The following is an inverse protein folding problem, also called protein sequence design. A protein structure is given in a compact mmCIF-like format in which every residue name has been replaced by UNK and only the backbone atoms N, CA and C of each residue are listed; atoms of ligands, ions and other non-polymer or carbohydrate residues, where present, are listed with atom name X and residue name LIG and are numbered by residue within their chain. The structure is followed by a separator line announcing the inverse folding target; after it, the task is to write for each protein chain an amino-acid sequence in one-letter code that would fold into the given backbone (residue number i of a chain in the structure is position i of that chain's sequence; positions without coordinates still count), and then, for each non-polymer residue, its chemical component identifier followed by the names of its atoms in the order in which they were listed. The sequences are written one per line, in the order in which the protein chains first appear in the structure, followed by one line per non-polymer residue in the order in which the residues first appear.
data_IF_190824272185
#
_entry.id   IF_190824272185
#
_cell.length_a   1.000
_cell.length_b   1.000
_cell.length_c   1.000
_cell.angle_alpha   90.00
_cell.angle_beta   90.00
_cell.angle_gamma   90.00
#
_symmetry.space_group_name_H-M   'P 1'
#
loop_
_entity.id
_entity.type
_entity.pdbx_description
1 polymer ?
#
# COMPACT_ATOMS: atom_id res chain seq x y z
N UNK A 1 -6.07 -20.53 4.94
CA UNK A 1 -5.42 -22.08 5.19
C UNK A 1 -4.60 -21.43 6.27
N UNK A 2 -3.23 -21.13 5.54
CA UNK A 2 -2.06 -20.80 5.59
C UNK A 2 -1.81 -20.01 6.99
N UNK A 3 -2.68 -18.93 6.78
CA UNK A 3 -3.13 -17.43 8.28
C UNK A 3 -3.52 -18.57 9.19
N UNK A 4 -4.62 -19.09 9.27
CA UNK A 4 -5.16 -19.95 9.91
C UNK A 4 -4.00 -21.04 10.93
N UNK A 5 -3.23 -21.76 10.10
CA UNK A 5 -1.97 -22.42 10.49
C UNK A 5 -0.80 -22.02 11.48
N UNK A 6 -0.70 -20.67 10.45
CA UNK A 6 0.62 -19.44 11.55
C UNK A 6 -0.15 -19.58 12.82
N UNK A 7 -1.33 -18.72 12.78
CA UNK A 7 -2.06 -18.14 14.16
C UNK A 7 -1.80 -19.30 15.06
N UNK A 8 -2.14 -20.99 14.48
CA UNK A 8 -1.58 -21.54 15.59
C UNK A 8 -0.70 -21.99 16.01
N UNK A 9 0.40 -22.09 15.05
CA UNK A 9 2.21 -22.55 15.41
C UNK A 9 2.16 -21.35 16.15
N UNK A 10 1.95 -19.90 16.34
CA UNK A 10 2.60 -18.75 16.85
C UNK A 10 2.13 -18.33 18.50
N UNK A 11 1.25 -19.19 19.09
CA UNK A 11 1.50 -19.54 20.15
C UNK A 11 2.39 -20.37 20.99
N UNK A 12 3.05 -20.84 20.39
CA UNK A 12 5.08 -21.52 20.59
C UNK A 12 5.96 -20.78 19.65
N UNK A 13 6.22 -19.94 18.74
CA UNK A 13 6.98 -18.83 18.64
C UNK A 13 8.09 -18.67 19.22
N UNK A 14 9.58 -19.10 19.20
CA UNK A 14 10.63 -19.00 19.94
C UNK A 14 10.90 -17.66 19.48
N UNK A 15 11.82 -17.10 20.76
CA UNK A 15 12.87 -15.56 21.02
C UNK A 15 13.30 -16.07 19.33
N UNK A 16 14.22 -16.56 18.94
CA UNK A 16 14.96 -16.82 18.11
C UNK A 16 14.15 -16.48 16.63
N UNK A 17 13.46 -17.52 16.41
CA UNK A 17 12.38 -17.04 15.18
C UNK A 17 11.79 -15.67 14.63
N UNK A 18 11.32 -14.93 16.18
CA UNK A 18 10.86 -13.69 15.61
C UNK A 18 12.10 -12.56 16.00
N UNK A 19 13.32 -13.06 16.29
CA UNK A 19 14.33 -12.11 15.84
C UNK A 19 14.86 -12.29 14.57
N UNK A 20 15.01 -13.46 13.79
CA UNK A 20 15.15 -14.13 12.24
C UNK A 20 14.10 -13.06 11.28
N UNK A 21 12.81 -13.09 11.71
CA UNK A 21 12.00 -12.31 10.77
C UNK A 21 12.39 -10.70 10.93
N UNK A 22 12.63 -10.24 12.10
CA UNK A 22 12.92 -8.81 12.00
C UNK A 22 14.77 -8.40 11.02
N UNK A 23 15.26 -9.58 11.59
CA UNK A 23 16.72 -9.81 10.84
C UNK A 23 16.36 -9.59 9.36
N UNK A 24 15.58 -10.60 8.28
CA UNK A 24 14.95 -10.47 7.48
C UNK A 24 14.24 -9.06 6.97
N UNK A 25 13.63 -8.35 7.76
CA UNK A 25 12.83 -7.34 7.03
C UNK A 25 13.90 -6.02 7.51
N UNK A 26 14.55 -5.82 8.48
CA UNK A 26 15.70 -5.23 8.26
C UNK A 26 16.38 -5.21 6.78
N UNK A 27 16.53 -6.57 6.42
CA UNK A 27 17.75 -6.53 5.87
C UNK A 27 16.95 -6.35 3.76
N UNK A 28 15.82 -6.69 3.91
CA UNK A 28 14.85 -6.18 2.59
C UNK A 28 14.92 -4.68 2.77
N UNK A 29 14.93 -3.94 4.20
CA UNK A 29 14.73 -2.30 3.74
C UNK A 29 16.16 -1.89 3.37
N UNK A 30 17.28 -2.38 4.11
CA UNK A 30 18.91 -2.09 2.95
C UNK A 30 19.24 -2.67 1.82
N UNK A 31 18.59 -3.39 1.35
CA UNK A 31 18.76 -3.78 0.07
C UNK A 31 17.95 -3.20 -1.10
N UNK A 32 16.58 -2.54 -0.02
CA UNK A 32 15.87 -1.30 -0.77
C UNK A 32 16.42 -0.30 -1.11
N UNK A 33 16.89 0.18 0.03
CA UNK A 33 17.61 1.19 -0.17
C UNK A 33 19.21 0.97 -1.09
N UNK A 34 19.58 0.23 -1.19
CA UNK A 34 21.14 0.05 -2.07
C UNK A 34 19.92 -0.07 -3.63
N UNK A 35 19.17 -0.80 -3.93
CA UNK A 35 18.33 -0.68 -4.76
C UNK A 35 17.63 0.97 -5.09
N UNK A 36 17.61 1.88 -4.04
CA UNK A 36 17.14 2.84 -4.88
C UNK A 36 18.33 4.13 -5.03
N UNK A 37 19.98 3.86 -4.64
CA UNK A 37 20.80 4.22 -4.62
C UNK A 37 21.54 3.71 -6.38
N UNK A 38 21.16 2.81 -6.65
CA UNK A 38 21.36 2.36 -8.07
C UNK A 38 20.33 2.75 -9.26
N UNK A 39 19.31 2.99 -8.61
CA UNK A 39 18.76 3.69 -9.88
C UNK A 39 18.97 5.18 -9.80
N UNK A 40 19.43 6.02 -8.83
CA UNK A 40 19.47 7.32 -9.48
C UNK A 40 20.26 7.60 -10.06
N UNK A 41 21.80 6.44 -9.63
CA UNK A 41 23.05 6.53 -10.43
C UNK A 41 23.02 5.99 -11.78
N UNK A 42 21.65 5.34 -12.24
CA UNK A 42 21.72 4.53 -13.88
C UNK A 42 21.35 5.51 -14.28
N UNK A 43 20.74 6.76 -14.69
CA UNK A 43 20.69 7.87 -15.37
C UNK A 43 19.63 7.44 -16.42
N UNK A 44 18.86 6.56 -16.42
CA UNK A 44 17.68 6.25 -17.22
C UNK A 44 16.36 5.28 -15.91
N UNK A 45 16.34 6.02 -14.78
CA UNK A 45 15.32 5.70 -13.93
C UNK A 45 13.91 4.78 -14.53
N UNK A 46 13.18 5.18 -15.28
CA UNK A 46 11.82 4.47 -15.79
C UNK A 46 12.31 3.12 -16.17
N UNK A 47 13.44 3.07 -16.88
CA UNK A 47 13.62 1.98 -17.73
C UNK A 47 14.33 1.64 -16.26
N UNK A 48 15.42 1.54 -15.71
CA UNK A 48 15.70 0.85 -14.26
C UNK A 48 14.42 -0.12 -13.67
N UNK A 49 13.53 0.81 -13.77
CA UNK A 49 12.15 0.05 -12.67
C UNK A 49 11.49 -0.97 -13.93
N UNK A 50 11.86 -0.96 -14.82
CA UNK A 50 11.19 -2.13 -15.86
C UNK A 50 11.69 -3.01 -15.69
N UNK A 51 13.02 -3.22 -15.58
CA UNK A 51 14.19 -3.93 -15.77
C UNK A 51 14.04 -5.04 -14.53
N UNK A 52 14.05 -4.13 -13.05
CA UNK A 52 14.07 -4.65 -11.79
C UNK A 52 13.03 -4.77 -11.15
N UNK A 53 11.83 -4.65 -11.55
CA UNK A 53 10.47 -4.59 -10.78
C UNK A 53 10.23 -6.18 -10.42
N UNK A 54 10.58 -7.44 -11.22
CA UNK A 54 10.46 -8.61 -10.05
C UNK A 54 11.49 -8.41 -9.02
N UNK A 55 12.29 -8.32 -8.44
CA UNK A 55 13.66 -7.93 -7.94
C UNK A 55 12.55 -7.00 -6.91
N UNK A 56 12.41 -5.98 -7.50
CA UNK A 56 11.77 -5.05 -6.25
C UNK A 56 10.28 -5.89 -5.33
N UNK A 57 9.16 -6.42 -6.26
CA UNK A 57 8.53 -7.49 -5.36
C UNK A 57 8.98 -8.73 -5.02
N UNK A 58 10.13 -9.25 -5.37
CA UNK A 58 10.67 -10.15 -4.16
C UNK A 58 11.03 -9.39 -2.93
N UNK A 59 11.87 -8.52 -2.95
CA UNK A 59 12.10 -7.14 -1.65
C UNK A 59 11.22 -6.89 -1.21
N UNK A 60 9.89 -6.41 -1.83
CA UNK A 60 8.81 -6.12 -0.50
C UNK A 60 7.94 -7.65 -0.74
N UNK A 61 8.28 -8.79 -1.29
CA UNK A 61 7.42 -9.87 0.04
C UNK A 61 8.34 -10.49 0.83
N UNK A 62 9.68 -10.32 0.75
CA UNK A 62 10.67 -10.45 2.34
C UNK A 62 10.57 -9.51 2.80
N UNK A 63 10.11 -8.18 2.71
CA UNK A 63 9.68 -7.31 3.83
C UNK A 63 8.74 -7.33 4.58
N UNK A 64 7.58 -7.98 4.27
CA UNK A 64 5.75 -8.45 4.63
C UNK A 64 6.44 -9.93 5.11
N UNK A 65 6.99 -10.64 4.50
CA UNK A 65 7.12 -11.79 5.36
C UNK A 65 7.99 -11.80 6.76
N UNK A 66 9.13 -10.76 6.49
CA UNK A 66 9.97 -10.89 8.02
C UNK A 66 8.97 -10.25 9.05
N UNK A 67 8.14 -9.20 8.64
CA UNK A 67 7.01 -8.39 9.89
C UNK A 67 6.45 -9.46 9.67
N UNK A 68 5.75 -10.34 8.92
CA UNK A 68 5.01 -11.33 9.69
C UNK A 68 5.73 -12.15 10.63
N UNK A 69 6.16 -12.83 10.25
CA UNK A 69 7.76 -13.56 10.99
C UNK A 69 8.13 -12.85 12.17
N UNK A 70 7.66 -11.50 12.33
CA UNK A 70 8.84 -10.90 13.54
C UNK A 70 8.14 -10.98 14.95
N UNK A 71 8.66 -10.98 15.78
CA UNK A 71 8.51 -10.75 17.55
C UNK A 71 7.08 -9.75 17.11
N UNK A 72 6.20 -9.77 18.88
CA UNK A 72 4.90 -9.39 18.76
C UNK A 72 5.31 -7.94 19.02
N UNK A 73 6.02 -7.47 19.87
CA UNK A 73 6.77 -6.42 19.87
C UNK A 73 6.97 -5.49 18.93
N UNK A 74 7.50 -5.94 17.75
CA UNK A 74 7.95 -5.19 17.03
C UNK A 74 6.51 -5.02 15.95
N UNK A 75 5.75 -6.09 15.42
CA UNK A 75 4.63 -6.13 14.92
C UNK A 75 3.40 -4.98 15.58
N UNK A 76 3.83 -4.69 16.73
CA UNK A 76 2.99 -3.47 17.69
C UNK A 76 3.39 -2.04 17.10
N UNK A 77 4.22 -1.81 16.29
CA UNK A 77 4.87 -0.88 15.83
C UNK A 77 3.77 -0.44 14.52
N UNK A 78 3.53 -2.01 13.87
CA UNK A 78 2.33 -1.77 12.71
C UNK A 78 1.59 -1.74 13.09
N UNK A 79 1.02 -2.73 14.22
CA UNK A 79 -0.37 -2.89 14.12
C UNK A 79 -0.93 -1.73 15.11
N UNK A 80 -1.37 -0.36 14.64
CA UNK A 80 -1.97 0.25 15.15
C UNK A 80 -2.81 1.01 14.73
N UNK A 81 -3.81 2.48 15.00
CA UNK A 81 -4.98 2.56 14.28
C UNK A 81 -4.74 3.73 13.08
N UNK A 82 -3.53 4.51 12.61
CA UNK A 82 -2.99 4.85 11.95
C UNK A 82 -2.43 3.77 10.85
N UNK A 83 -2.08 2.73 11.09
CA UNK A 83 -1.68 1.52 9.93
C UNK A 83 -2.92 1.18 9.34
N UNK A 84 -3.76 0.86 10.63
CA UNK A 84 -5.02 0.12 10.18
C UNK A 84 -6.00 1.18 9.07
N UNK A 85 -5.84 2.59 9.60
CA UNK A 85 -6.34 3.52 8.74
C UNK A 85 -6.32 3.47 7.06
N UNK A 86 -4.67 3.47 7.20
CA UNK A 86 -3.98 3.79 6.35
C UNK A 86 -4.50 2.81 5.22
N UNK A 87 -4.40 1.36 6.17
CA UNK A 87 -4.26 0.08 5.26
C UNK A 87 -5.56 0.28 4.55
N UNK A 88 -6.55 0.65 5.13
CA UNK A 88 -8.24 0.39 4.60
C UNK A 88 -8.21 1.80 3.97
N UNK A 89 -7.67 2.86 3.47
CA UNK A 89 -7.57 3.16 2.29
C UNK A 89 -6.78 3.47 1.31
N UNK A 90 -5.49 2.47 1.30
CA UNK A 90 -4.73 2.40 0.58
C UNK A 90 -4.77 1.94 -0.90
N UNK A 91 -5.99 1.03 -0.80
CA UNK A 91 -6.88 1.10 -2.01
C UNK A 91 -7.28 1.91 -2.87
N UNK A 92 -8.09 3.08 -2.66
CA UNK A 92 -8.36 3.89 -3.38
C UNK A 92 -7.90 4.92 -3.28
N UNK A 93 -6.76 4.96 -2.61
CA UNK A 93 -5.31 5.63 -2.88
C UNK A 93 -4.54 5.32 -3.99
N UNK A 94 -3.82 4.17 -3.67
CA UNK A 94 -3.86 3.95 -5.39
C UNK A 94 -4.10 3.95 -6.63
N UNK A 95 -5.63 3.76 -6.74
CA UNK A 95 -6.41 4.16 -8.03
C UNK A 95 -6.40 5.59 -8.28
N UNK A 96 -6.48 6.64 -7.50
CA UNK A 96 -6.70 8.16 -7.62
C UNK A 96 -5.81 8.91 -7.63
N UNK A 97 -4.61 8.24 -7.13
CA UNK A 97 -3.23 9.34 -7.11
C UNK A 97 -2.52 9.69 -8.60
N UNK A 98 -2.60 8.65 -9.30
CA UNK A 98 -2.06 9.25 -11.04
C UNK A 98 -3.21 9.55 -11.85
N UNK A 99 -4.76 9.83 -11.22
CA UNK A 99 -5.82 10.38 -11.82
C UNK A 99 -5.38 11.73 -11.73
N UNK A 100 -5.27 12.39 -10.30
CA UNK A 100 -4.89 13.56 -9.45
C UNK A 100 -3.84 13.81 -9.60
N UNK A 101 -2.33 13.22 -10.22
CA UNK A 101 -1.09 13.87 -10.18
C UNK A 101 -1.35 13.91 -11.78
N UNK A 102 -2.06 13.36 -12.74
CA UNK A 102 -2.52 14.30 -14.48
C UNK A 102 -3.07 15.00 -14.58
N UNK A 103 -4.36 15.44 -13.21
CA UNK A 103 -4.97 16.45 -13.57
C UNK A 103 -4.60 17.58 -12.89
N UNK A 104 -3.34 17.42 -11.96
CA UNK A 104 -2.78 18.45 -11.51
C UNK A 104 -1.67 19.11 -12.32
N UNK A 105 -1.67 18.52 -13.29
CA UNK A 105 -0.67 19.19 -14.05
C UNK A 105 -1.30 19.77 -15.41
N UNK A 106 -2.55 19.26 -15.56
CA UNK A 106 -3.56 19.50 -16.85
C UNK A 106 -3.87 21.10 -16.32
N UNK A 107 -4.24 21.35 -15.19
CA UNK A 107 -4.40 22.47 -14.44
C UNK A 107 -3.57 23.13 -14.34
N UNK A 108 -2.19 23.05 -14.88
CA UNK A 108 -1.00 23.78 -14.11
C UNK A 108 -0.85 23.98 -12.26
N UNK A 109 -1.51 22.93 -11.74
CA UNK A 109 -1.24 23.41 -10.15
C UNK A 109 0.43 22.68 -9.58
N UNK A 110 1.00 22.95 -8.64
CA UNK A 110 0.94 24.85 -8.75
C UNK A 110 1.61 25.53 -9.91
N UNK A 111 1.01 26.40 -10.29
CA UNK A 111 1.38 27.18 -11.07
C UNK A 111 2.83 27.62 -11.27
N UNK A 112 2.93 27.32 -13.12
CA UNK A 112 4.15 27.65 -13.73
C UNK A 112 4.43 28.32 -15.09
N UNK A 113 5.23 28.83 -15.34
CA UNK A 113 5.01 29.89 -16.87
C UNK A 113 6.59 28.70 -17.76
N UNK A 114 6.09 28.70 -18.94
CA UNK A 114 6.88 28.06 -19.72
C UNK A 114 5.75 26.58 -20.22
N UNK A 115 6.55 25.91 -21.38
CA UNK A 115 6.22 24.87 -21.89
C UNK A 115 6.16 23.49 -21.22
N UNK A 116 7.75 23.58 -20.72
CA UNK A 116 8.18 22.34 -20.06
C UNK A 116 7.98 22.50 -18.71
N UNK A 117 7.77 21.01 -18.04
CA UNK A 117 7.22 20.84 -16.66
C UNK A 117 8.41 21.14 -15.55
N UNK A 118 9.01 21.71 -14.47
CA UNK A 118 9.16 22.51 -13.92
C UNK A 118 10.64 21.34 -13.45
N UNK A 119 9.82 20.19 -12.97
CA UNK A 119 10.64 19.15 -12.70
C UNK A 119 11.95 18.71 -13.72
N UNK A 120 11.53 18.77 -14.98
CA UNK A 120 12.70 18.27 -16.17
C UNK A 120 13.57 19.88 -16.04
N UNK A 121 13.08 21.10 -15.85
CA UNK A 121 14.06 22.29 -15.63
C UNK A 121 14.83 21.94 -14.24
N UNK A 122 14.80 20.69 -13.53
CA UNK A 122 15.29 20.89 -12.49
C UNK A 122 14.84 21.55 -10.99
N UNK A 123 13.66 22.55 -11.29
CA UNK A 123 13.16 23.31 -9.87
C UNK A 123 12.30 22.48 -8.61
N UNK A 124 13.12 21.91 -8.18
CA UNK A 124 13.29 21.42 -6.52
C UNK A 124 11.88 21.83 -5.77
N UNK A 125 11.37 23.11 -5.63
CA UNK A 125 10.68 23.89 -5.02
C UNK A 125 9.50 23.10 -5.54
N UNK A 126 9.27 23.46 -6.93
CA UNK A 126 7.80 23.01 -7.03
C UNK A 126 7.61 21.46 -7.33
N UNK A 127 8.69 20.47 -7.35
CA UNK A 127 8.52 19.25 -7.18
C UNK A 127 8.07 18.82 -5.95
N UNK A 128 8.59 19.80 -4.77
CA UNK A 128 8.26 19.07 -3.46
C UNK A 128 6.27 19.93 -3.36
N UNK A 129 6.40 20.88 -3.73
CA UNK A 129 5.33 21.27 -3.44
C UNK A 129 4.26 20.92 -4.41
N UNK A 130 3.88 20.45 -5.54
CA UNK A 130 3.55 19.73 -6.73
C UNK A 130 3.48 17.90 -5.93
N UNK A 131 4.18 17.62 -5.11
CA UNK A 131 4.30 16.13 -4.57
C UNK A 131 3.37 16.22 -3.30
N UNK A 132 3.23 17.53 -2.62
CA UNK A 132 2.99 17.17 -1.26
C UNK A 132 1.16 17.67 -1.92
N UNK A 133 0.76 18.51 -2.75
CA UNK A 133 -0.38 18.65 -2.62
C UNK A 133 -0.93 17.04 -3.51
N UNK A 134 -0.57 16.86 -4.66
CA UNK A 134 -0.78 15.52 -5.05
C UNK A 134 -1.48 14.60 -4.04
N UNK A 135 -0.41 14.10 -3.31
CA UNK A 135 -0.25 13.23 -1.60
C UNK A 135 -1.41 13.74 -1.28
N UNK A 136 -1.91 14.90 -0.79
CA UNK A 136 -3.00 15.63 0.62
C UNK A 136 -4.44 15.49 -0.50
N UNK A 137 -5.01 15.85 -2.17
CA UNK A 137 -5.46 15.55 -2.97
C UNK A 137 -5.68 14.13 -2.51
N UNK A 138 -4.79 13.53 -2.84
CA UNK A 138 -5.10 11.54 -3.27
C UNK A 138 -5.79 11.25 -1.77
N UNK A 139 -5.04 11.27 -0.72
CA UNK A 139 -5.73 11.20 0.42
C UNK A 139 -6.76 11.63 0.91
N UNK A 140 -6.98 12.87 0.51
CA UNK A 140 -8.86 12.98 0.62
C UNK A 140 -10.19 12.54 -0.29
N UNK A 141 -9.29 12.48 -1.11
CA UNK A 141 -10.16 11.71 -2.29
C UNK A 141 -10.34 10.34 -1.60
N UNK A 142 -9.27 9.63 -1.49
CA UNK A 142 -9.09 8.06 -1.28
C UNK A 142 -10.01 7.82 0.10
N UNK A 143 -10.41 8.90 1.15
CA UNK A 143 -10.56 8.87 2.39
C UNK A 143 -12.42 9.00 2.02
N UNK A 144 -12.67 10.12 0.75
CA UNK A 144 -13.86 10.39 0.84
C UNK A 144 -14.72 9.06 -0.21
N UNK A 145 -14.05 8.02 -0.84
CA UNK A 145 -14.22 7.48 -1.26
C UNK A 145 -14.35 5.87 -1.00
N UNK A 146 -13.68 5.74 0.43
CA UNK A 146 -13.51 4.63 1.15
C UNK A 146 -14.90 4.71 1.80
N UNK A 147 -15.10 5.86 2.62
CA UNK A 147 -16.41 5.92 3.39
C UNK A 147 -17.37 6.29 2.59
N UNK A 148 -17.52 6.61 1.65
CA UNK A 148 -18.85 7.45 1.05
C UNK A 148 -19.62 6.53 -0.04
N UNK A 149 -18.44 5.52 -0.45
CA UNK A 149 -19.07 4.73 -1.67
C UNK A 149 -18.52 2.98 -1.59
N UNK A 150 -17.17 2.65 -0.65
CA UNK A 150 -16.84 1.34 -0.78
C UNK A 150 -17.62 1.16 0.60
N UNK A 151 -17.59 1.78 1.95
CA UNK A 151 -18.22 0.85 2.97
C UNK A 151 -19.92 0.93 2.68
N UNK A 152 -20.47 1.48 2.44
CA UNK A 152 -21.90 1.42 2.02
C UNK A 152 -22.25 0.51 1.52
N UNK A 153 -21.31 0.28 0.15
CA UNK A 153 -21.58 -0.65 -1.07
C UNK A 153 -21.45 -2.03 -0.06
N UNK A 154 -20.12 -2.16 0.10
CA UNK A 154 -20.22 -3.68 1.07
C UNK A 154 -21.09 -3.85 2.09
N UNK A 155 -21.60 -2.91 2.70
CA UNK A 155 -22.80 -3.14 3.67
C UNK A 155 -23.76 -4.10 2.87
N UNK A 156 -23.80 -3.59 1.91
CA UNK A 156 -25.16 -3.81 1.11
C UNK A 156 -25.15 -5.03 0.18
N UNK A 157 -23.79 -5.15 -0.39
CA UNK A 157 -23.52 -6.71 -0.86
C UNK A 157 -23.50 -7.77 0.52
N UNK A 158 -23.36 -7.10 1.53
CA UNK A 158 -22.77 -8.36 2.46
C UNK A 158 -24.41 -8.74 2.84
N UNK A 159 -25.38 -7.86 3.34
CA UNK A 159 -26.48 -8.34 3.77
C UNK A 159 -27.78 -8.64 2.40
N UNK A 160 -27.37 -8.62 1.19
CA UNK A 160 -27.76 -9.44 0.36
C UNK A 160 -27.33 -10.31 0.13
N UNK A 161 -25.75 -10.93 -0.07
CA UNK A 161 -25.39 -12.65 0.64
C UNK A 161 -25.54 -13.18 1.32
N UNK A 162 -26.26 -12.45 2.85
CA UNK A 162 -26.44 -13.19 3.97
C UNK A 162 -28.02 -13.81 3.64
N UNK A 163 -28.66 -12.94 3.66
CA UNK A 163 -30.02 -13.17 2.47
C UNK A 163 -30.38 -14.13 1.74
N UNK A 164 -29.55 -14.44 0.80
CA UNK A 164 -29.42 -15.32 0.07
C UNK A 164 -29.44 -16.56 0.65
N UNK A 165 -28.01 -16.71 1.29
CA UNK A 165 -27.58 -17.85 2.32
C UNK A 165 -28.61 -18.60 2.93
N UNK A 166 -29.52 -17.46 4.16
CA UNK A 166 -30.64 -18.03 4.69
C UNK A 166 -31.63 -18.28 3.52
N UNK A 167 -31.80 -17.87 2.40
CA UNK A 167 -33.06 -18.58 1.90
C UNK A 167 -32.65 -19.81 1.47
N UNK A 168 -31.13 -20.50 1.13
CA UNK A 168 -30.98 -21.26 0.46
C UNK A 168 -30.89 -22.48 1.74
N UNK A 169 -30.23 -22.19 3.32
CA UNK A 169 -30.78 -23.14 4.34
C UNK A 169 -31.92 -23.25 4.41
N UNK A 170 -33.11 -22.77 4.33
CA UNK A 170 -34.49 -23.18 4.53
C UNK A 170 -34.99 -23.83 3.48
N UNK A 171 -34.28 -23.21 2.13
CA UNK A 171 -35.08 -24.57 1.10
C UNK A 171 -34.46 -26.02 1.65
N UNK A 172 -33.24 -26.02 1.93
CA UNK A 172 -32.78 -27.00 1.90
C UNK A 172 -33.14 -28.20 3.27
N UNK A 173 -33.33 -27.09 4.37
CA UNK A 173 -34.29 -27.62 5.44
C UNK A 173 -35.48 -28.50 5.02
N UNK A 174 -36.21 -28.15 4.17
CA UNK A 174 -37.77 -28.53 3.54
C UNK A 174 -37.96 -30.14 2.80
N UNK A 175 -36.79 -30.20 2.39
CA UNK A 175 -36.10 -31.42 1.40
C UNK A 175 -36.05 -32.38 2.19
#
# INVERSE_FOLDING_TARGET
WLYMKYTKMRKKQTLAEGLAGIVMAIGAVMFFYQMCIARSTSGRETQWQLDNRFLLSLVFALFVLGMILSHKYFRKILDNRVMKFLAGISFQFYICHQYIAVKLKEFRIPNWSGDELPNMTGDVKWQWQYTILCFALSLVVAIAMTYLVELPAAKVIKKWYQKKREKKELENEKQ
#
